data_IF_628400018591
#
_entry.id   IF_628400018591
#
_cell.length_a   1.000
_cell.length_b   1.000
_cell.length_c   1.000
_cell.angle_alpha   90.00
_cell.angle_beta   90.00
_cell.angle_gamma   90.00
#
_symmetry.space_group_name_H-M   'P 1'
#
loop_
_entity.id
_entity.type
_entity.pdbx_description
1 polymer ?
#
# COMPACT_ATOMS: atom_id res chain seq x y z
N UNK A 1 -15.51 6.84 2.87
CA UNK A 1 -13.63 6.53 3.26
C UNK A 1 -13.02 6.66 1.87
N UNK A 2 -12.09 7.46 1.58
CA UNK A 2 -11.06 7.82 0.70
C UNK A 2 -10.32 6.02 0.75
N UNK A 3 -10.47 5.53 -0.44
CA UNK A 3 -9.37 4.52 -0.77
C UNK A 3 -8.10 4.83 -2.10
N UNK A 4 -7.19 4.19 -1.80
CA UNK A 4 -6.47 4.07 -2.93
C UNK A 4 -5.76 2.55 -3.44
N UNK A 5 -5.70 2.74 -4.66
CA UNK A 5 -5.45 1.06 -5.04
C UNK A 5 -3.64 0.88 -5.49
N UNK A 6 -2.93 0.22 -4.75
CA UNK A 6 -1.51 -0.11 -4.78
C UNK A 6 -1.50 -1.89 -5.39
N UNK A 7 -0.46 -1.78 -5.96
CA UNK A 7 0.04 -3.13 -6.64
C UNK A 7 0.19 -3.91 -5.15
N UNK A 8 0.00 -5.33 -5.19
CA UNK A 8 1.50 -6.57 -4.44
C UNK A 8 2.38 -6.44 -5.12
N UNK A 9 3.26 -6.63 -3.76
CA UNK A 9 3.05 -6.49 -2.55
C UNK A 9 3.39 -5.78 -1.56
N UNK A 10 3.27 -4.38 -2.40
CA UNK A 10 3.21 -3.08 -1.64
C UNK A 10 2.22 -2.68 -0.91
N UNK A 11 0.81 -3.13 -1.07
CA UNK A 11 -0.68 -3.52 -0.44
C UNK A 11 -0.01 -3.98 0.61
N UNK A 12 0.37 -4.91 0.92
CA UNK A 12 0.72 -6.31 1.68
C UNK A 12 1.41 -5.45 2.70
N UNK A 13 3.00 -4.80 2.35
CA UNK A 13 3.62 -4.41 3.52
C UNK A 13 3.41 -3.03 4.26
N UNK A 14 2.27 -2.59 3.58
CA UNK A 14 1.73 -1.06 3.98
C UNK A 14 0.55 -2.11 4.99
N UNK A 15 0.31 -2.77 4.94
CA UNK A 15 -1.45 -2.75 6.02
C UNK A 15 -0.78 -3.32 6.95
N UNK A 16 0.44 -4.52 6.98
CA UNK A 16 1.38 -4.63 7.50
C UNK A 16 2.29 -4.51 8.87
N UNK A 17 2.92 -3.12 7.80
CA UNK A 17 3.02 -1.84 8.71
C UNK A 17 5.27 -1.86 8.71
N UNK A 18 5.39 -2.64 7.47
CA UNK A 18 6.38 -2.90 6.66
C UNK A 18 6.94 -1.35 5.99
N UNK A 19 5.87 -1.28 5.08
CA UNK A 19 6.22 0.18 4.09
C UNK A 19 5.63 1.28 5.08
N UNK A 20 6.19 2.59 5.16
CA UNK A 20 4.88 3.96 5.72
C UNK A 20 4.99 4.84 4.87
N UNK A 21 5.59 4.70 3.50
CA UNK A 21 5.58 5.36 2.40
C UNK A 21 4.90 5.21 1.00
N UNK A 22 3.88 5.71 0.64
CA UNK A 22 3.36 5.50 -0.83
C UNK A 22 3.89 6.30 -1.60
N UNK A 23 4.71 5.81 -2.90
CA UNK A 23 5.17 6.88 -3.64
C UNK A 23 3.84 6.85 -5.00
N UNK A 24 4.03 8.64 -5.19
CA UNK A 24 2.64 9.03 -6.42
C UNK A 24 3.54 10.25 -6.88
N UNK A 25 3.20 10.04 -8.44
CA UNK A 25 3.88 10.84 -9.31
C UNK A 25 3.03 12.53 -9.34
N UNK A 26 1.73 12.42 -8.45
CA UNK A 26 1.09 13.47 -7.81
C UNK A 26 0.71 13.95 -6.27
N UNK A 27 0.43 14.43 -5.88
CA UNK A 27 -0.12 15.24 -4.58
C UNK A 27 -1.38 15.19 -4.23
N UNK A 28 -1.75 14.98 -3.00
CA UNK A 28 -3.06 15.16 -2.60
C UNK A 28 -2.96 16.13 -0.54
N UNK A 29 -4.22 16.72 -1.16
CA UNK A 29 -4.30 17.75 -0.11
C UNK A 29 -4.75 16.45 1.05
N UNK A 30 -5.67 15.59 0.63
CA UNK A 30 -6.48 14.87 2.03
C UNK A 30 -5.05 14.48 3.03
N UNK A 31 -6.35 14.36 4.11
CA UNK A 31 -5.54 13.76 5.17
C UNK A 31 -6.53 12.91 6.23
N UNK A 32 -6.15 11.82 6.88
CA UNK A 32 -6.84 10.78 8.03
C UNK A 32 -7.20 9.49 6.69
N UNK A 33 -7.75 9.02 7.73
CA UNK A 33 -8.38 7.48 7.49
C UNK A 33 -8.64 7.59 5.31
N UNK A 34 -7.47 6.17 5.31
CA UNK A 34 -7.46 6.04 3.54
C UNK A 34 -7.27 4.22 3.40
N UNK A 35 -8.39 3.27 3.07
CA UNK A 35 -8.27 1.93 2.59
C UNK A 35 -7.20 2.03 1.95
N UNK A 36 -6.69 0.66 1.89
CA UNK A 36 -5.57 0.59 1.16
C UNK A 36 -6.38 -0.54 0.54
N UNK A 37 -6.36 -0.45 -1.09
CA UNK A 37 -6.85 -1.46 -1.86
C UNK A 37 -5.51 -2.35 -2.76
N UNK A 38 -5.45 -4.03 -2.40
CA UNK A 38 -5.00 -4.13 -3.41
C UNK A 38 -5.71 -4.24 -5.10
N UNK A 39 -4.54 -3.77 -6.12
CA UNK A 39 -4.79 -3.95 -7.29
C UNK A 39 -5.30 -5.33 -7.76
N UNK A 40 -5.73 -5.33 -9.19
CA UNK A 40 -5.88 -6.10 -9.62
C UNK A 40 -4.81 -7.03 -10.49
N UNK A 41 -3.61 -6.07 -10.28
CA UNK A 41 -2.42 -6.59 -11.00
C UNK A 41 -1.46 -6.63 -10.35
N UNK A 42 -0.28 -7.92 -10.22
CA UNK A 42 1.08 -7.72 -9.51
C UNK A 42 2.17 -6.57 -9.94
N UNK A 43 2.86 -6.25 -9.12
CA UNK A 43 4.01 -5.19 -10.11
C UNK A 43 4.96 -6.08 -10.36
N UNK A 44 5.16 -7.92 -10.00
CA UNK A 44 6.51 -8.44 -10.10
C UNK A 44 5.42 -9.32 -11.08
N UNK A 45 6.60 -9.97 -12.13
CA UNK A 45 6.21 -10.98 -12.94
C UNK A 45 6.47 -12.40 -11.48
N UNK A 46 6.23 -13.69 -11.99
CA UNK A 46 6.03 -14.44 -10.91
C UNK A 46 8.06 -15.11 -10.67
N UNK A 47 8.64 -14.87 -11.43
CA UNK A 47 10.07 -15.02 -10.83
C UNK A 47 10.66 -14.12 -9.95
N UNK A 48 10.02 -12.37 -10.20
CA UNK A 48 10.81 -11.58 -9.87
C UNK A 48 10.04 -11.44 -8.26
N UNK A 49 8.79 -11.84 -7.89
CA UNK A 49 8.15 -11.71 -7.10
C UNK A 49 8.58 -13.35 -6.05
N UNK A 50 9.06 -14.06 -6.59
CA UNK A 50 10.20 -15.01 -5.67
C UNK A 50 11.19 -14.78 -5.06
N UNK A 51 11.83 -14.02 -6.66
CA UNK A 51 13.08 -13.21 -6.09
C UNK A 51 13.23 -12.64 -4.62
N UNK A 52 12.09 -11.58 -4.59
CA UNK A 52 11.81 -10.07 -3.80
C UNK A 52 11.37 -11.20 -2.31
N UNK A 53 10.84 -11.84 -2.20
CA UNK A 53 10.30 -12.54 -1.33
C UNK A 53 11.46 -13.35 -0.65
N UNK A 54 12.97 -14.01 -1.28
CA UNK A 54 13.46 -14.45 -0.55
C UNK A 54 14.30 -13.23 -0.24
N UNK A 55 14.55 -12.55 -0.63
CA UNK A 55 15.54 -11.38 -0.33
C UNK A 55 14.88 -10.69 1.18
N UNK A 56 13.97 -10.26 1.07
CA UNK A 56 13.09 -9.92 2.14
C UNK A 56 13.14 -10.66 3.16
N UNK A 57 12.72 -12.45 2.96
CA UNK A 57 12.76 -13.33 4.43
C UNK A 57 14.24 -12.99 4.76
N UNK A 58 15.24 -12.84 3.94
CA UNK A 58 16.88 -12.91 4.23
C UNK A 58 17.57 -11.86 4.88
N UNK A 59 17.16 -10.82 4.50
CA UNK A 59 17.70 -9.43 4.99
C UNK A 59 16.81 -8.65 6.04
N UNK A 60 15.75 -8.97 5.10
CA UNK A 60 15.05 -8.12 6.25
C UNK A 60 13.88 -8.72 7.60
N UNK A 61 13.94 -10.14 7.41
CA UNK A 61 12.96 -10.91 8.18
C UNK A 61 11.88 -11.01 8.12
N UNK A 62 10.88 -10.47 7.01
CA UNK A 62 10.03 -10.22 6.23
C UNK A 62 9.34 -11.57 5.49
N UNK A 63 8.58 -12.40 6.30
CA UNK A 63 7.70 -13.57 5.29
C UNK A 63 6.70 -13.11 4.95
N UNK A 64 6.55 -12.33 3.47
CA UNK A 64 5.45 -11.91 2.70
C UNK A 64 5.57 -13.38 2.19
N UNK A 65 3.98 -13.75 2.40
CA UNK A 65 3.12 -14.70 2.44
C UNK A 65 2.77 -15.37 0.41
N UNK A 66 2.83 -16.01 -0.16
CA UNK A 66 2.55 -16.78 -0.98
C UNK A 66 0.96 -16.60 -1.59
N UNK A 67 0.09 -16.26 -0.94
CA UNK A 67 -1.10 -15.84 -1.38
C UNK A 67 -1.15 -14.22 -0.72
N UNK A 68 -1.25 -13.49 -2.35
CA UNK A 68 -1.95 -12.12 -1.66
C UNK A 68 -3.13 -11.30 -2.36
N UNK A 69 -4.21 -11.33 -2.12
CA UNK A 69 -5.73 -11.24 -2.35
C UNK A 69 -5.17 -9.79 -3.45
N UNK A 70 -5.91 -9.91 -4.44
CA UNK A 70 -6.29 -8.81 -5.62
C UNK A 70 -7.65 -8.66 -5.74
N UNK A 71 -7.32 -7.23 -6.34
CA UNK A 71 -8.98 -6.72 -6.73
C UNK A 71 -10.04 -6.37 -5.49
N UNK A 72 -9.53 -5.78 -4.29
CA UNK A 72 -10.21 -5.44 -2.81
C UNK A 72 -9.32 -4.59 -1.98
N UNK A 73 -10.00 -4.31 -1.11
CA UNK A 73 -9.60 -3.32 0.03
C UNK A 73 -8.83 -4.86 1.02
N UNK A 74 -7.72 -4.98 1.43
CA UNK A 74 -7.11 -5.66 2.57
C UNK A 74 -6.47 -4.85 3.55
N UNK A 75 -6.63 -3.37 3.65
CA UNK A 75 -6.43 -2.64 5.15
C UNK A 75 -6.75 -1.35 5.18
N UNK A 76 -6.37 -0.82 5.94
CA UNK A 76 -6.82 0.68 6.01
C UNK A 76 -5.04 0.96 7.04
N UNK A 77 -5.09 2.49 6.56
CA UNK A 77 -3.78 3.45 7.22
C UNK A 77 -4.36 5.08 7.01
N UNK A 78 -3.71 5.59 8.03
CA UNK A 78 -4.02 7.33 8.45
C UNK A 78 -2.93 7.64 7.60
N UNK A 79 -3.35 8.71 6.46
CA UNK A 79 -2.83 9.40 5.20
C UNK A 79 -2.46 10.65 6.26
N UNK A 80 -1.35 10.98 6.57
CA UNK A 80 -0.67 12.05 7.58
C UNK A 80 0.01 13.25 7.05
N UNK A 81 1.08 12.73 5.93
CA UNK A 81 1.70 13.77 4.84
C UNK A 81 1.85 13.20 3.54
N UNK A 82 2.09 14.26 2.94
CA UNK A 82 1.96 14.07 0.99
C UNK A 82 3.68 15.42 0.71
N UNK A 83 4.72 14.70 0.70
CA UNK A 83 5.62 15.67 0.80
C UNK A 83 6.57 15.12 -0.06
N UNK A 84 8.02 15.58 -0.72
CA UNK A 84 8.67 15.15 -1.65
C UNK A 84 10.20 15.09 -1.05
N UNK A 85 10.07 15.64 0.51
CA UNK A 85 11.22 14.73 1.22
C UNK A 85 10.35 14.42 2.70
N UNK A 86 9.94 12.99 2.70
CA UNK A 86 9.82 12.53 4.00
C UNK A 86 10.71 12.11 4.70
N UNK A 87 10.34 11.65 6.10
CA UNK A 87 11.48 11.45 6.56
C UNK A 87 11.49 9.91 6.67
N UNK A 88 12.43 8.86 6.02
CA UNK A 88 12.33 7.90 5.89
C UNK A 88 13.45 7.23 6.32
N UNK A 89 13.46 6.36 7.16
CA UNK A 89 14.59 6.30 7.58
C UNK A 89 14.79 3.82 7.18
N UNK A 90 14.01 3.90 6.64
CA UNK A 90 13.61 2.76 6.32
C UNK A 90 14.14 2.60 4.38
N UNK A 91 14.08 3.67 3.75
CA UNK A 91 14.55 4.19 2.45
C UNK A 91 13.51 3.23 1.29
N UNK A 92 12.09 3.38 1.59
CA UNK A 92 11.10 3.56 0.92
C UNK A 92 10.64 4.40 -0.05
N UNK A 93 11.15 5.45 0.02
CA UNK A 93 10.81 7.10 -0.53
C UNK A 93 11.78 7.00 -2.10
N UNK A 94 10.89 7.32 -3.37
CA UNK A 94 11.77 7.34 -4.75
C UNK A 94 11.69 8.31 -4.78
N UNK A 95 13.06 9.09 -5.19
CA UNK A 95 13.42 10.35 -5.80
C UNK A 95 12.24 10.78 -6.72
N UNK A 96 11.85 12.02 -6.88
CA UNK A 96 10.71 12.61 -8.14
C UNK A 96 9.87 12.12 -7.64
N UNK A 97 9.24 11.41 -6.45
CA UNK A 97 8.02 11.28 -5.83
C UNK A 97 7.41 12.21 -4.80
N UNK A 98 6.14 12.28 -5.03
CA UNK A 98 5.22 12.74 -3.53
C UNK A 98 5.60 11.14 -2.45
N UNK A 99 6.42 11.40 -1.41
CA UNK A 99 5.83 10.03 -0.57
C UNK A 99 3.97 10.59 0.29
N UNK A 100 3.49 9.74 0.59
CA UNK A 100 1.94 10.10 1.14
C UNK A 100 2.63 8.81 2.34
N UNK A 101 3.11 9.83 3.19
CA UNK A 101 3.16 9.46 4.60
C UNK A 101 1.93 8.49 5.14
N UNK A 102 2.61 7.41 5.56
CA UNK A 102 1.23 6.58 6.32
C UNK A 102 1.33 6.12 7.55
N UNK A 103 0.38 5.96 8.67
CA UNK A 103 0.47 5.78 9.95
C UNK A 103 -0.46 4.56 10.15
N UNK A 104 -0.14 3.95 11.23
CA UNK A 104 -1.25 3.37 12.22
C UNK A 104 -1.82 2.21 11.51
N UNK A 105 -1.25 1.41 10.76
CA UNK A 105 -1.71 0.01 9.73
C UNK A 105 -2.46 -0.25 10.33
N UNK A 106 -3.61 -0.82 9.70
CA UNK A 106 -4.36 -1.93 9.99
C UNK A 106 -4.74 -3.02 8.86
N UNK A 107 -4.62 -4.26 9.02
CA UNK A 107 -4.88 -5.26 8.18
C UNK A 107 -6.50 -5.35 8.21
N UNK A 108 -7.22 -5.70 7.58
CA UNK A 108 -8.69 -5.69 7.10
C UNK A 108 -9.08 -7.03 6.77
N UNK A 109 -10.51 -7.66 6.71
CA UNK A 109 -10.71 -8.50 6.20
C UNK A 109 -10.99 -8.01 4.55
N UNK A 110 -10.37 -9.07 3.88
CA UNK A 110 -10.75 -8.60 2.53
C UNK A 110 -11.55 -8.47 2.02
N UNK A 111 -12.19 -7.56 1.35
CA UNK A 111 -13.58 -6.81 0.83
C UNK A 111 -13.28 -6.66 -0.89
N UNK A 112 -13.43 -7.51 -1.93
CA UNK A 112 -13.60 -7.84 -3.15
C UNK A 112 -14.41 -6.36 -4.05
N UNK A 113 -13.76 -5.71 -4.27
CA UNK A 113 -14.02 -4.67 -5.05
C UNK A 113 -13.38 -3.79 -6.11
N UNK A 114 -13.75 -3.58 -7.34
CA UNK A 114 -13.08 -3.04 -8.07
C UNK A 114 -12.33 -1.47 -8.25
N UNK A 115 -11.30 -1.47 -7.72
CA UNK A 115 -10.32 -0.43 -7.62
C UNK A 115 -10.30 0.82 -8.52
N UNK A 116 -9.51 1.60 -8.78
CA UNK A 116 -9.71 3.19 -9.39
C UNK A 116 -8.68 3.92 -9.14
N UNK A 117 -8.28 4.92 -10.30
CA UNK A 117 -7.19 6.01 -10.30
C UNK A 117 -7.07 7.20 -9.00
N UNK A 118 -6.35 7.34 -8.96
CA UNK A 118 -5.95 8.25 -8.09
C UNK A 118 -6.59 8.06 -6.58
N UNK A 119 -7.10 8.88 -5.33
CA UNK A 119 -8.04 8.58 -4.27
C UNK A 119 -9.11 8.70 -4.87
N UNK A 120 -10.04 7.50 -4.38
CA UNK A 120 -11.59 7.04 -4.72
C UNK A 120 -12.49 7.28 -3.46
N UNK A 121 -13.66 7.16 -3.92
CA UNK A 121 -14.57 7.45 -2.79
C UNK A 121 -15.22 5.84 -2.80
N UNK A 122 -15.40 4.94 -1.60
CA UNK A 122 -15.50 4.12 -1.37
C UNK A 122 -17.16 4.17 -0.22
N UNK A 123 -18.08 3.73 -0.38
CA UNK A 123 -19.58 3.43 -0.20
C UNK A 123 -19.35 2.68 1.57
N UNK A 124 -19.45 3.19 2.48
CA UNK A 124 -19.80 1.94 3.70
C UNK A 124 -20.49 1.17 3.46
N UNK A 125 -20.71 -0.15 2.88
CA UNK A 125 -22.14 -1.12 3.02
C UNK A 125 -22.34 -1.11 4.31
N UNK A 126 -23.71 -0.40 4.23
CA UNK A 126 -24.34 -0.88 5.36
C UNK A 126 -24.11 -1.90 6.33
N UNK A 127 -23.89 -2.14 7.70
CA UNK A 127 -23.16 -3.45 8.54
C UNK A 127 -24.16 -4.29 8.48
#
# INVERSE_FOLDING_TARGET
MKAISIRQPWAWLIVNGYKDIENRTWKTSYRGKLLIHASGKLDFNAQDMKEYRSIMASEAGIDIPEDLPLGGIVGMVDLVDCTMEPDDPEGWHEPGCYGFVLRNPVALPFRPMPGRLNLFEVEEADQ
#
